data_IF_301553561263
#
_entry.id   IF_301553561263
#
_cell.length_a   1.000
_cell.length_b   1.000
_cell.length_c   1.000
_cell.angle_alpha   90.00
_cell.angle_beta   90.00
_cell.angle_gamma   90.00
#
_symmetry.space_group_name_H-M   'P 1'
#
loop_
_entity.id
_entity.type
_entity.pdbx_description
1 polymer ?
#
# COMPACT_ATOMS: atom_id res chain seq x y z
N UNK A 1 60.55 -31.54 -1.86
CA UNK A 1 59.24 -30.93 -1.31
C UNK A 1 58.74 -32.33 -0.89
N UNK A 2 57.67 -32.58 0.22
CA UNK A 2 56.68 -33.51 0.78
C UNK A 2 55.42 -33.21 -0.08
N UNK A 3 55.43 -34.62 -0.75
CA UNK A 3 53.95 -34.97 -1.37
C UNK A 3 53.42 -34.51 -0.30
N UNK A 4 51.72 -34.17 -0.60
CA UNK A 4 50.69 -33.82 -0.27
C UNK A 4 50.17 -34.94 0.24
N UNK A 5 49.41 -35.60 1.13
CA UNK A 5 48.89 -36.56 1.11
C UNK A 5 47.27 -36.71 0.38
N UNK A 6 47.60 -38.29 -0.54
CA UNK A 6 46.43 -37.92 -1.15
C UNK A 6 44.94 -37.82 -0.48
N UNK A 7 44.67 -37.93 0.73
CA UNK A 7 43.33 -37.17 1.52
C UNK A 7 42.81 -36.06 1.07
N UNK A 8 43.93 -35.37 0.87
CA UNK A 8 43.93 -33.55 0.72
C UNK A 8 43.06 -33.17 -0.73
N UNK A 9 43.91 -34.36 -1.82
CA UNK A 9 43.12 -34.20 -2.74
C UNK A 9 41.66 -34.28 -2.99
N UNK A 10 41.39 -35.49 -2.28
CA UNK A 10 39.93 -36.16 -2.05
C UNK A 10 38.84 -35.03 -1.54
N UNK A 11 39.66 -34.41 -0.53
CA UNK A 11 39.15 -32.62 0.17
C UNK A 11 38.82 -31.77 -0.59
N UNK A 12 39.72 -31.55 -1.60
CA UNK A 12 39.86 -30.77 -2.80
C UNK A 12 38.74 -30.38 -3.56
N UNK A 13 38.53 -32.02 -4.29
CA UNK A 13 37.67 -32.35 -5.05
C UNK A 13 36.30 -32.60 -4.63
N UNK A 14 36.14 -33.00 -3.60
CA UNK A 14 35.03 -32.78 -2.70
C UNK A 14 34.56 -31.34 -2.39
N UNK A 15 35.24 -30.24 -2.14
CA UNK A 15 35.11 -28.74 -2.02
C UNK A 15 34.92 -28.37 -2.63
N UNK A 16 35.42 -28.88 -4.45
CA UNK A 16 35.22 -28.16 -5.44
C UNK A 16 34.18 -28.67 -6.31
N UNK A 17 33.62 -30.23 -6.25
CA UNK A 17 32.31 -30.69 -6.55
C UNK A 17 31.12 -29.51 -5.54
N UNK A 18 31.39 -29.67 -4.56
CA UNK A 18 29.70 -28.70 -3.31
C UNK A 18 30.02 -26.94 -3.94
N UNK A 19 30.90 -27.06 -4.23
CA UNK A 19 31.45 -25.54 -4.47
C UNK A 19 30.54 -25.54 -5.96
N UNK A 20 30.56 -26.43 -6.90
CA UNK A 20 30.46 -26.07 -8.20
C UNK A 20 28.37 -26.37 -8.39
N UNK A 21 28.35 -27.51 -7.48
CA UNK A 21 26.64 -27.57 -6.92
C UNK A 21 26.09 -26.18 -6.57
N UNK A 22 26.59 -25.28 -5.64
CA UNK A 22 26.16 -24.85 -5.11
C UNK A 22 25.81 -23.20 -6.02
N UNK A 23 26.84 -23.44 -6.74
CA UNK A 23 27.37 -22.05 -8.39
C UNK A 23 26.50 -22.62 -9.62
N UNK A 24 25.58 -23.64 -9.29
CA UNK A 24 25.10 -24.21 -10.25
C UNK A 24 23.65 -23.47 -11.14
N UNK A 25 23.06 -23.11 -9.75
CA UNK A 25 21.68 -22.30 -10.17
C UNK A 25 21.82 -21.28 -10.58
N UNK A 26 23.01 -20.38 -10.74
CA UNK A 26 23.29 -19.39 -11.23
C UNK A 26 23.88 -19.28 -13.09
N UNK A 27 23.59 -21.10 -13.63
CA UNK A 27 23.97 -21.12 -15.29
C UNK A 27 22.66 -20.88 -15.65
N UNK A 28 22.21 -21.09 -14.59
CA UNK A 28 20.48 -20.97 -15.49
C UNK A 28 19.67 -19.87 -15.49
N UNK A 29 19.70 -19.39 -16.19
CA UNK A 29 18.75 -18.24 -17.16
C UNK A 29 17.65 -18.00 -16.26
N UNK A 30 16.96 -17.29 -17.46
CA UNK A 30 15.28 -16.91 -16.86
C UNK A 30 14.20 -17.44 -17.66
N UNK A 31 13.52 -17.70 -17.89
CA UNK A 31 12.34 -17.35 -19.05
C UNK A 31 10.99 -16.66 -18.79
N UNK A 32 10.38 -16.04 -19.94
CA UNK A 32 8.92 -15.61 -19.96
C UNK A 32 8.21 -16.45 -18.72
N UNK A 33 7.51 -15.59 -17.53
CA UNK A 33 6.31 -16.70 -16.95
C UNK A 33 5.63 -15.66 -16.30
N UNK A 34 4.14 -15.95 -15.78
CA UNK A 34 3.44 -15.69 -15.51
C UNK A 34 3.22 -15.97 -14.05
N UNK A 35 3.16 -14.75 -13.11
CA UNK A 35 2.74 -15.00 -11.67
C UNK A 35 1.20 -14.75 -11.10
N UNK A 36 0.17 -15.45 -10.88
CA UNK A 36 -0.55 -15.77 -10.43
C UNK A 36 -0.37 -15.84 -8.76
N UNK A 37 -1.45 -14.54 -8.75
CA UNK A 37 -2.26 -14.77 -6.59
C UNK A 37 -3.59 -14.55 -7.12
N UNK A 38 -4.39 -14.78 -6.35
CA UNK A 38 -5.74 -14.58 -5.80
C UNK A 38 -6.14 -12.42 -5.19
N UNK A 39 -7.07 -12.78 -5.88
CA UNK A 39 -7.02 -11.25 -5.15
C UNK A 39 -7.59 -10.81 -4.06
N UNK A 40 -8.29 -11.95 -3.38
CA UNK A 40 -8.71 -11.91 -2.38
C UNK A 40 -6.92 -12.61 -1.29
N UNK A 41 -5.85 -12.38 -2.11
CA UNK A 41 -4.66 -12.57 -1.42
C UNK A 41 -4.44 -14.17 -0.38
N UNK A 42 -5.53 -14.94 -0.48
CA UNK A 42 -5.37 -16.14 -0.28
C UNK A 42 -4.04 -16.58 -1.48
N UNK A 43 -3.77 -17.58 -0.67
CA UNK A 43 -2.99 -18.32 -1.15
C UNK A 43 -3.23 -19.48 -1.93
N UNK A 44 -3.05 -20.03 -3.39
CA UNK A 44 -3.13 -20.69 -4.26
C UNK A 44 -2.58 -22.44 -3.47
N UNK A 45 -3.36 -23.09 -3.54
CA UNK A 45 -2.80 -24.01 -3.82
C UNK A 45 -2.32 -25.01 -4.86
N UNK A 46 -2.42 -26.74 -4.51
CA UNK A 46 -2.55 -27.71 -6.27
C UNK A 46 -3.50 -27.34 -6.75
N UNK A 47 -5.01 -27.29 -6.14
CA UNK A 47 -6.37 -27.06 -6.89
C UNK A 47 -6.50 -26.23 -7.88
N UNK A 48 -5.79 -24.79 -7.13
CA UNK A 48 -5.58 -23.90 -7.56
C UNK A 48 -4.60 -23.82 -8.86
N UNK A 49 -3.89 -24.48 -8.77
CA UNK A 49 -2.91 -24.49 -9.92
C UNK A 49 -3.38 -25.62 -10.86
N UNK A 50 -4.15 -26.46 -10.53
CA UNK A 50 -4.86 -27.40 -11.75
C UNK A 50 -5.76 -26.52 -12.35
N UNK A 51 -6.53 -25.49 -11.91
CA UNK A 51 -7.68 -24.66 -12.20
C UNK A 51 -7.13 -24.10 -13.26
N UNK A 52 -6.21 -23.17 -13.06
CA UNK A 52 -5.49 -22.52 -14.17
C UNK A 52 -5.01 -23.18 -15.15
N UNK A 53 -4.12 -24.37 -14.94
CA UNK A 53 -3.58 -25.27 -16.02
C UNK A 53 -4.77 -25.76 -17.38
N UNK A 54 -6.39 -25.80 -16.47
CA UNK A 54 -6.95 -26.29 -17.23
C UNK A 54 -7.92 -25.37 -18.23
N UNK A 55 -7.91 -24.10 -17.29
CA UNK A 55 -7.71 -22.32 -18.19
C UNK A 55 -6.80 -22.55 -19.69
N UNK A 56 -5.81 -22.57 -19.51
CA UNK A 56 -5.32 -22.99 -20.19
C UNK A 56 -5.36 -23.96 -21.54
N UNK A 57 -4.89 -24.97 -20.95
CA UNK A 57 -4.96 -25.75 -21.79
C UNK A 57 -6.82 -26.00 -22.52
N UNK A 58 -7.83 -25.19 -22.41
CA UNK A 58 -8.84 -25.29 -23.14
C UNK A 58 -8.53 -23.92 -24.12
N UNK A 59 -7.16 -23.72 -23.85
CA UNK A 59 -7.23 -22.14 -24.72
C UNK A 59 -5.77 -22.71 -25.93
N UNK A 60 -5.50 -24.21 -25.70
CA UNK A 60 -4.29 -24.40 -26.31
C UNK A 60 -2.98 -24.21 -26.04
N UNK A 61 -2.91 -23.39 -24.48
CA UNK A 61 -1.43 -22.95 -24.23
C UNK A 61 -1.14 -24.11 -23.08
N UNK A 62 0.22 -24.15 -23.35
CA UNK A 62 0.73 -25.05 -22.97
C UNK A 62 2.06 -24.60 -21.69
N UNK A 63 2.02 -24.06 -20.36
CA UNK A 63 3.48 -23.82 -19.85
C UNK A 63 4.23 -24.74 -19.56
N UNK A 64 5.61 -24.57 -19.78
CA UNK A 64 6.84 -25.70 -19.82
C UNK A 64 6.97 -26.34 -18.27
N UNK A 65 6.60 -24.85 -17.15
CA UNK A 65 6.91 -25.24 -16.00
C UNK A 65 5.66 -24.67 -15.56
N UNK A 66 4.65 -25.41 -14.44
CA UNK A 66 3.98 -24.83 -12.80
C UNK A 66 4.60 -25.00 -11.62
N UNK A 67 4.75 -24.59 -11.16
CA UNK A 67 4.48 -24.95 -9.20
C UNK A 67 4.18 -23.78 -8.78
N UNK A 68 4.01 -24.27 -7.31
CA UNK A 68 3.55 -22.65 -6.41
C UNK A 68 4.64 -22.61 -5.75
N UNK A 69 5.04 -21.17 -5.58
CA UNK A 69 6.47 -20.02 -5.01
C UNK A 69 5.89 -19.34 -4.11
N UNK A 70 5.86 -19.22 -2.48
CA UNK A 70 5.38 -18.32 -2.01
C UNK A 70 3.22 -18.07 -1.54
N UNK A 71 3.15 -19.43 -2.31
CA UNK A 71 1.57 -18.93 -2.67
C UNK A 71 1.00 -19.08 -3.41
N UNK A 72 1.88 -18.68 -4.56
CA UNK A 72 1.67 -17.93 -6.17
C UNK A 72 1.77 -19.04 -6.62
N UNK A 73 1.27 -19.03 -7.90
CA UNK A 73 1.46 -19.98 -8.99
C UNK A 73 2.42 -19.01 -9.90
N UNK A 74 3.47 -19.61 -10.53
CA UNK A 74 4.02 -19.68 -11.65
C UNK A 74 4.13 -20.75 -12.39
N UNK A 75 3.73 -19.73 -14.07
CA UNK A 75 3.57 -20.58 -15.09
C UNK A 75 4.74 -20.23 -15.85
N UNK A 76 5.56 -21.11 -16.24
CA UNK A 76 6.44 -20.77 -17.10
C UNK A 76 6.35 -21.32 -18.87
N UNK A 77 6.98 -20.34 -19.90
CA UNK A 77 6.64 -20.01 -21.28
C UNK A 77 7.95 -20.09 -21.84
N UNK A 78 8.19 -20.86 -22.94
CA UNK A 78 9.03 -20.65 -23.96
C UNK A 78 9.28 -19.28 -24.73
N UNK A 79 8.10 -18.64 -24.39
CA UNK A 79 8.04 -17.56 -25.60
C UNK A 79 6.85 -16.23 -24.69
N UNK A 80 7.32 -14.89 -25.17
CA UNK A 80 6.95 -13.92 -24.65
C UNK A 80 5.19 -13.64 -24.87
N UNK A 81 5.40 -14.41 -26.22
CA UNK A 81 3.50 -14.18 -27.35
C UNK A 81 3.00 -15.36 -26.45
N UNK A 82 3.57 -16.64 -26.08
CA UNK A 82 2.76 -17.11 -24.92
C UNK A 82 2.04 -16.90 -23.86
N UNK A 83 2.98 -16.38 -22.97
CA UNK A 83 2.81 -15.93 -21.87
C UNK A 83 1.73 -14.92 -22.05
N UNK A 84 1.82 -13.59 -22.79
CA UNK A 84 0.37 -12.68 -23.17
C UNK A 84 -0.28 -13.18 -23.28
N UNK A 85 -0.70 -14.22 -24.28
CA UNK A 85 -1.87 -14.89 -24.36
C UNK A 85 -2.36 -15.45 -23.45
N UNK A 86 -1.46 -16.61 -22.51
CA UNK A 86 -1.58 -16.74 -21.41
C UNK A 86 -2.36 -15.93 -20.05
N UNK A 87 -1.82 -14.69 -20.22
CA UNK A 87 -2.38 -13.60 -19.31
C UNK A 87 -3.58 -13.45 -19.63
N UNK A 88 -4.02 -12.80 -20.95
CA UNK A 88 -5.03 -12.91 -21.15
C UNK A 88 -6.28 -13.48 -21.29
N UNK A 89 -5.67 -15.34 -21.59
CA UNK A 89 -6.94 -15.85 -21.16
C UNK A 89 -7.33 -16.48 -19.91
N UNK A 90 -6.41 -16.24 -19.28
CA UNK A 90 -7.00 -16.10 -17.46
C UNK A 90 -7.82 -14.82 -16.95
N UNK A 91 -7.43 -13.71 -17.50
CA UNK A 91 -7.96 -12.62 -17.73
C UNK A 91 -9.16 -12.57 -17.83
N UNK A 92 -9.61 -13.31 -19.06
CA UNK A 92 -11.26 -13.54 -19.73
C UNK A 92 -11.50 -14.52 -19.12
N UNK A 93 -11.08 -15.43 -18.42
CA UNK A 93 -11.87 -16.56 -17.95
C UNK A 93 -12.11 -16.49 -16.80
N UNK A 94 -11.63 -15.56 -15.79
CA UNK A 94 -11.22 -15.16 -14.66
C UNK A 94 -11.40 -13.65 -14.33
N UNK A 95 -12.46 -13.04 -14.87
CA UNK A 95 -12.16 -11.34 -14.46
C UNK A 95 -12.29 -11.23 -12.82
N UNK A 96 -11.41 -10.71 -12.36
CA UNK A 96 -11.33 -10.40 -10.85
C UNK A 96 -11.26 -11.54 -9.93
N UNK A 97 -11.04 -12.76 -10.59
CA UNK A 97 -10.21 -13.85 -9.52
C UNK A 97 -9.03 -13.84 -8.94
N UNK A 98 -8.24 -13.09 -10.14
CA UNK A 98 -6.67 -13.20 -9.88
C UNK A 98 -5.76 -12.37 -10.78
N UNK A 99 -4.86 -12.00 -9.98
CA UNK A 99 -3.75 -10.90 -10.37
C UNK A 99 -2.74 -11.69 -11.02
N UNK A 100 -2.51 -11.13 -12.12
CA UNK A 100 -1.77 -11.71 -13.26
C UNK A 100 -0.88 -10.80 -13.65
N UNK A 101 0.24 -11.28 -12.98
CA UNK A 101 1.36 -10.33 -13.09
C UNK A 101 2.80 -10.87 -13.88
N UNK A 102 3.00 -10.66 -15.37
CA UNK A 102 4.06 -10.73 -16.39
C UNK A 102 5.18 -10.52 -15.55
N UNK A 103 6.22 -11.88 -15.31
CA UNK A 103 7.56 -11.35 -14.71
C UNK A 103 8.19 -12.55 -15.78
N UNK A 104 9.93 -13.12 -15.12
CA UNK A 104 10.59 -13.93 -15.22
C UNK A 104 11.05 -14.80 -14.35
N UNK A 105 10.96 -16.03 -14.87
CA UNK A 105 11.29 -17.00 -13.48
C UNK A 105 12.59 -18.00 -14.34
N UNK A 106 13.18 -18.55 -13.34
CA UNK A 106 14.81 -19.34 -13.32
C UNK A 106 14.54 -20.46 -14.22
N UNK A 107 14.80 -21.25 -14.95
CA UNK A 107 15.00 -22.21 -15.97
C UNK A 107 15.72 -22.93 -14.86
N UNK A 108 15.89 -23.23 -13.46
CA UNK A 108 16.02 -24.29 -12.74
C UNK A 108 15.39 -25.32 -12.59
N UNK A 109 15.70 -26.71 -12.97
CA UNK A 109 15.27 -27.68 -12.69
C UNK A 109 14.65 -28.59 -11.67
N UNK A 110 13.37 -28.89 -11.46
CA UNK A 110 12.72 -29.14 -10.21
C UNK A 110 13.45 -29.55 -9.22
N UNK A 111 14.11 -30.47 -9.48
CA UNK A 111 15.28 -31.44 -8.67
C UNK A 111 16.56 -30.31 -7.13
N UNK A 112 17.19 -29.37 -8.43
CA UNK A 112 17.77 -28.53 -7.84
C UNK A 112 17.21 -27.23 -6.98
N UNK A 113 15.22 -26.59 -6.97
CA UNK A 113 14.49 -26.23 -6.51
C UNK A 113 14.47 -27.33 -5.39
N UNK A 114 14.21 -28.12 -5.08
CA UNK A 114 13.62 -28.93 -4.32
C UNK A 114 14.98 -29.23 -3.06
N UNK A 115 16.25 -28.91 -3.30
CA UNK A 115 17.14 -29.32 -2.43
C UNK A 115 17.44 -27.60 -1.94
N UNK A 116 16.41 -27.00 -2.14
CA UNK A 116 16.83 -25.71 -1.73
C UNK A 116 17.68 -24.78 -1.95
N UNK A 117 18.26 -25.04 -3.38
CA UNK A 117 19.17 -23.80 -3.66
C UNK A 117 18.61 -22.91 -4.62
N UNK A 118 18.61 -21.81 -4.64
CA UNK A 118 18.39 -20.81 -5.14
C UNK A 118 19.37 -19.43 -6.35
N UNK A 119 19.15 -19.43 -7.33
CA UNK A 119 19.55 -18.10 -7.97
C UNK A 119 20.24 -17.29 -6.84
N UNK A 120 21.25 -16.53 -7.31
CA UNK A 120 21.15 -15.27 -6.31
C UNK A 120 20.45 -14.08 -6.98
N UNK A 121 20.06 -13.01 -6.27
CA UNK A 121 19.14 -11.99 -6.88
C UNK A 121 19.66 -10.91 -7.70
N UNK A 122 19.12 -11.43 -8.41
CA UNK A 122 19.82 -9.92 -9.55
C UNK A 122 19.51 -8.64 -9.55
N UNK A 123 19.95 -7.65 -9.53
CA UNK A 123 19.68 -6.23 -9.14
C UNK A 123 18.71 -5.69 -10.41
N UNK A 124 18.31 -4.61 -10.13
CA UNK A 124 17.94 -4.13 -11.28
C UNK A 124 18.55 -3.68 -12.44
N UNK A 125 19.99 -3.29 -12.80
CA UNK A 125 20.70 -3.33 -14.23
C UNK A 125 20.75 -4.67 -14.67
N UNK A 126 20.69 -5.50 -13.70
CA UNK A 126 21.05 -7.31 -14.43
C UNK A 126 20.24 -7.52 -14.62
N UNK A 127 19.03 -7.63 -14.41
CA UNK A 127 17.43 -8.44 -13.98
C UNK A 127 16.50 -7.32 -15.26
N UNK A 128 16.58 -6.12 -15.70
CA UNK A 128 15.41 -5.28 -15.80
C UNK A 128 14.70 -5.08 -15.05
N UNK A 129 13.84 -4.28 -15.19
CA UNK A 129 12.45 -3.44 -14.00
C UNK A 129 12.05 -2.20 -14.13
N UNK A 130 11.87 -1.64 -12.95
CA UNK A 130 11.44 -0.22 -13.09
C UNK A 130 11.77 0.38 -11.43
N UNK A 131 12.44 1.58 -11.40
CA UNK A 131 12.65 2.12 -10.22
C UNK A 131 12.12 3.37 -9.91
N UNK A 132 11.06 3.62 -8.99
CA UNK A 132 10.46 4.96 -8.52
C UNK A 132 10.70 5.73 -7.69
N UNK A 133 10.81 7.24 -7.49
CA UNK A 133 10.96 7.68 -6.27
C UNK A 133 9.42 8.43 -6.26
N UNK A 134 9.29 8.35 -4.94
CA UNK A 134 8.33 9.52 -4.36
C UNK A 134 8.76 9.88 -3.10
N UNK A 135 7.94 11.52 -3.52
CA UNK A 135 8.12 12.64 -2.68
C UNK A 135 6.94 12.17 -1.51
N UNK A 136 7.06 12.15 -0.25
CA UNK A 136 5.73 12.19 0.44
C UNK A 136 5.80 14.15 1.02
N UNK A 137 4.36 14.13 1.01
CA UNK A 137 3.88 15.60 1.14
C UNK A 137 3.82 16.23 2.54
N UNK A 138 4.61 16.08 3.05
CA UNK A 138 4.80 16.51 4.36
C UNK A 138 3.85 17.54 5.26
N UNK A 139 3.77 18.97 4.19
CA UNK A 139 3.20 20.06 4.58
C UNK A 139 1.24 19.80 4.65
N UNK A 140 1.03 18.95 3.84
CA UNK A 140 -0.15 18.54 3.81
C UNK A 140 -0.64 17.15 5.32
N UNK A 141 0.42 16.71 5.56
CA UNK A 141 0.72 15.80 6.38
C UNK A 141 0.50 16.45 8.07
N UNK A 142 1.39 17.73 7.69
CA UNK A 142 0.87 18.69 9.32
C UNK A 142 -0.21 19.44 9.44
N UNK A 143 -0.50 19.57 7.97
CA UNK A 143 -1.86 20.56 7.92
C UNK A 143 -2.64 19.75 7.90
N UNK A 144 -3.32 18.08 7.93
CA UNK A 144 -4.15 17.21 8.34
C UNK A 144 -4.36 17.18 9.60
N UNK A 145 -2.91 17.03 10.10
CA UNK A 145 -2.65 17.04 11.36
C UNK A 145 -3.30 18.26 12.41
N UNK A 146 -2.92 19.24 12.07
CA UNK A 146 -3.69 20.51 12.99
C UNK A 146 -5.08 20.62 12.29
N UNK A 147 -6.19 20.04 11.40
CA UNK A 147 -7.03 20.58 11.21
C UNK A 147 -7.55 19.08 12.22
N UNK A 148 -7.14 18.10 12.17
CA UNK A 148 -7.92 17.36 13.41
C UNK A 148 -7.34 18.00 14.79
N UNK A 149 -6.56 18.22 15.25
CA UNK A 149 -6.21 19.46 16.35
C UNK A 149 -7.37 19.97 16.35
N UNK A 150 -7.98 20.85 15.34
CA UNK A 150 -8.66 22.23 15.55
C UNK A 150 -10.24 21.17 15.88
N UNK A 151 -10.60 20.04 15.30
CA UNK A 151 -11.53 19.99 15.64
C UNK A 151 -11.62 19.08 16.92
N UNK A 152 -11.29 18.13 17.50
CA UNK A 152 -10.35 18.32 18.81
C UNK A 152 -10.49 19.11 20.08
N UNK A 153 -9.97 20.54 19.78
CA UNK A 153 -10.04 21.36 19.98
C UNK A 153 -11.43 21.91 20.49
N UNK A 154 -12.50 22.41 19.79
CA UNK A 154 -13.68 22.06 19.21
C UNK A 154 -14.70 21.17 19.84
N UNK A 155 -14.34 20.49 20.41
CA UNK A 155 -15.23 19.17 21.22
C UNK A 155 -14.54 19.67 22.69
N UNK A 156 -13.25 19.72 22.75
CA UNK A 156 -13.18 19.90 24.39
C UNK A 156 -13.84 21.53 24.59
N UNK A 157 -13.49 22.49 23.79
CA UNK A 157 -14.39 23.48 24.68
C UNK A 157 -15.56 23.59 24.37
N UNK A 158 -16.34 22.46 23.72
CA UNK A 158 -18.25 22.82 23.73
C UNK A 158 -17.91 21.96 25.07
N UNK A 159 -17.18 21.01 25.66
CA UNK A 159 -17.62 19.79 26.63
C UNK A 159 -17.28 20.55 27.85
N UNK A 160 -16.16 21.17 28.10
CA UNK A 160 -15.92 22.51 29.29
C UNK A 160 -16.64 23.86 29.26
N UNK A 161 -17.44 23.91 28.51
CA UNK A 161 -18.33 24.88 28.14
C UNK A 161 -17.98 26.17 28.43
N UNK A 162 -16.39 26.16 27.78
CA UNK A 162 -15.96 27.51 27.22
C UNK A 162 -16.65 28.29 25.71
N UNK A 163 -16.81 29.37 25.90
CA UNK A 163 -17.16 30.02 24.78
C UNK A 163 -15.86 30.53 23.74
N UNK A 164 -16.18 29.83 22.53
CA UNK A 164 -15.54 30.14 21.31
C UNK A 164 -16.16 31.08 20.12
N UNK A 165 -15.44 31.91 19.34
CA UNK A 165 -16.31 32.63 18.18
C UNK A 165 -15.42 31.88 17.46
N UNK A 166 -14.50 30.88 16.83
CA UNK A 166 -14.23 30.50 16.14
C UNK A 166 -12.74 29.59 16.40
N UNK A 167 -12.55 28.23 15.59
CA UNK A 167 -11.15 27.63 15.75
C UNK A 167 -10.90 27.82 14.26
N UNK A 168 -9.88 27.39 13.51
CA UNK A 168 -9.10 27.53 12.32
C UNK A 168 -7.99 27.17 12.30
N UNK A 169 -7.22 26.34 11.47
CA UNK A 169 -5.87 26.28 10.98
C UNK A 169 -5.68 27.32 9.89
N UNK A 170 -4.82 28.32 10.57
CA UNK A 170 -4.04 29.39 10.34
C UNK A 170 -2.69 29.86 10.46
N UNK A 171 -1.74 29.81 9.07
CA UNK A 171 -0.34 29.89 9.42
C UNK A 171 0.59 28.87 9.95
N UNK A 172 0.55 27.40 10.00
CA UNK A 172 0.65 26.56 10.50
C UNK A 172 0.52 25.94 11.74
N UNK A 173 -0.71 26.43 12.63
CA UNK A 173 -1.00 26.79 13.78
C UNK A 173 -2.67 26.99 13.96
N UNK A 174 -3.04 26.43 14.68
CA UNK A 174 -4.98 25.92 15.15
C UNK A 174 -5.01 27.89 15.95
N UNK A 175 -5.60 28.60 15.06
CA UNK A 175 -5.90 30.11 15.83
C UNK A 175 -7.43 29.48 16.54
N UNK A 176 -7.42 29.84 17.46
CA UNK A 176 -8.54 29.86 18.51
C UNK A 176 -9.22 31.36 19.48
N UNK A 177 -10.26 31.47 18.69
CA UNK A 177 -10.72 32.96 19.39
C UNK A 177 -11.82 32.90 20.02
N UNK A 178 -11.71 32.98 21.23
CA UNK A 178 -12.51 33.15 22.68
C UNK A 178 -13.65 34.01 22.38
N UNK A 179 -14.65 33.78 22.77
CA UNK A 179 -15.16 34.93 23.43
C UNK A 179 -15.25 35.83 24.15
N UNK A 180 -15.37 37.02 24.33
CA UNK A 180 -15.21 38.12 25.67
C UNK A 180 -15.91 37.56 27.20
N UNK A 181 -14.89 37.58 27.80
CA UNK A 181 -15.28 37.36 29.17
C UNK A 181 -14.68 35.78 29.89
N UNK A 182 -14.36 35.01 28.07
CA UNK A 182 -14.07 33.12 28.61
C UNK A 182 -12.22 32.99 29.46
N UNK A 183 -12.69 32.34 29.90
CA UNK A 183 -11.21 31.94 30.78
C UNK A 183 -9.96 31.19 29.87
N UNK A 184 -9.62 32.44 29.06
CA UNK A 184 -8.01 31.70 28.36
C UNK A 184 -7.04 30.99 28.79
N UNK A 185 -6.67 31.21 30.50
CA UNK A 185 -6.01 30.30 31.12
C UNK A 185 -6.61 28.75 31.37
N UNK A 186 -7.93 28.64 31.51
CA UNK A 186 -8.49 27.09 31.62
C UNK A 186 -8.74 26.42 29.85
N UNK A 187 -8.43 27.58 29.00
CA UNK A 187 -8.49 27.11 27.82
C UNK A 187 -7.61 26.81 27.49
N UNK A 188 -6.49 27.71 27.49
CA UNK A 188 -5.02 27.04 27.07
C UNK A 188 -4.51 25.92 27.95
N UNK A 189 -4.65 25.56 28.94
CA UNK A 189 -4.60 24.70 30.03
C UNK A 189 -5.28 23.05 29.53
N UNK A 190 -6.65 23.44 28.97
CA UNK A 190 -7.41 22.13 28.18
C UNK A 190 -6.71 22.16 27.21
N UNK A 191 -6.53 22.98 26.15
CA UNK A 191 -5.75 22.38 25.02
C UNK A 191 -4.63 22.13 25.04
N UNK A 192 -3.53 22.54 25.84
CA UNK A 192 -2.19 21.65 26.19
C UNK A 192 -2.30 20.88 26.71
N UNK A 193 -2.96 20.08 27.79
CA UNK A 193 -3.71 19.35 28.68
C UNK A 193 -2.44 18.60 29.21
N UNK A 194 -1.83 17.56 29.02
CA UNK A 194 -0.43 16.81 29.38
C UNK A 194 0.36 16.40 28.07
N UNK A 195 -0.13 16.99 27.47
CA UNK A 195 0.91 16.83 26.10
C UNK A 195 1.98 18.17 25.64
N UNK A 196 3.10 17.80 25.92
CA UNK A 196 4.51 18.41 26.15
C UNK A 196 4.85 18.67 24.28
N UNK A 197 3.83 17.99 23.84
CA UNK A 197 4.25 18.27 22.02
C UNK A 197 3.45 19.23 21.22
N UNK A 198 2.63 19.86 22.24
CA UNK A 198 1.71 20.72 22.02
C UNK A 198 1.79 22.28 23.05
N UNK A 199 2.33 23.39 21.99
CA UNK A 199 2.44 25.05 22.39
C UNK A 199 1.20 25.25 21.91
N UNK A 200 0.64 26.41 23.31
CA UNK A 200 0.06 26.92 23.01
C UNK A 200 0.22 28.52 23.40
N UNK A 201 0.33 29.47 22.82
CA UNK A 201 0.19 30.81 23.28
C UNK A 201 -0.85 31.58 22.82
N UNK A 202 -1.16 32.44 23.74
CA UNK A 202 -2.14 33.72 24.01
C UNK A 202 -1.84 34.62 23.98
N UNK A 203 -2.67 35.65 22.83
CA UNK A 203 -2.79 36.62 22.72
C UNK A 203 -3.91 37.78 23.22
N UNK A 204 -3.11 38.92 24.16
CA UNK A 204 -4.66 39.53 25.08
C UNK A 204 -4.79 40.82 24.73
N UNK A 205 -3.77 41.05 23.20
CA UNK A 205 -4.16 42.46 22.64
C UNK A 205 -5.50 43.27 22.69
N UNK A 206 -6.19 41.97 21.97
CA UNK A 206 -7.69 42.65 21.45
C UNK A 206 -8.99 42.46 23.15
N UNK A 207 -9.99 42.88 22.58
CA UNK A 207 -10.79 42.98 23.34
C UNK A 207 -11.28 41.69 23.65
N UNK A 208 -11.11 40.20 22.95
CA UNK A 208 -11.09 38.91 23.13
C UNK A 208 -9.89 38.38 23.23
N UNK A 209 -9.60 37.30 23.94
CA UNK A 209 -8.63 36.53 23.59
C UNK A 209 -8.35 35.42 23.05
N UNK A 210 -7.10 35.42 22.47
CA UNK A 210 -6.73 34.81 20.86
C UNK A 210 -5.92 33.57 21.27
N UNK A 211 -6.00 32.36 21.78
CA UNK A 211 -5.16 31.71 21.49
C UNK A 211 -4.32 30.82 20.01
N UNK A 212 -3.22 30.75 20.02
CA UNK A 212 -2.60 29.50 18.76
C UNK A 212 -1.84 28.64 19.12
N UNK A 213 -2.72 27.13 19.01
CA UNK A 213 -2.32 26.25 19.48
C UNK A 213 -1.31 25.65 18.39
N UNK A 214 -0.07 24.91 18.18
CA UNK A 214 0.96 24.27 17.38
C UNK A 214 1.89 23.20 18.14
N UNK A 215 2.50 22.58 17.42
CA UNK A 215 3.32 21.55 17.21
C UNK A 215 4.58 21.66 17.68
N UNK A 216 5.34 21.01 18.87
CA UNK A 216 6.96 21.51 19.06
C UNK A 216 7.24 20.87 17.69
N UNK A 217 9.08 21.75 17.45
CA UNK A 217 9.44 21.22 16.30
C UNK A 217 9.83 19.43 16.33
N UNK A 218 9.83 19.05 17.85
CA UNK A 218 10.11 17.54 18.04
C UNK A 218 8.92 16.41 17.20
N UNK A 219 8.01 16.98 17.49
CA UNK A 219 6.30 16.72 17.22
C UNK A 219 6.31 16.57 16.21
N UNK A 220 6.36 18.08 15.20
CA UNK A 220 6.62 17.88 14.04
C UNK A 220 7.26 16.83 13.15
N UNK A 221 9.08 16.56 13.61
CA UNK A 221 9.47 15.47 13.42
C UNK A 221 9.04 14.33 13.31
N UNK A 222 8.36 14.05 14.46
CA UNK A 222 7.60 12.51 14.72
C UNK A 222 6.41 12.28 13.58
N UNK A 223 5.57 13.23 13.60
CA UNK A 223 4.67 13.41 12.83
C UNK A 223 5.08 12.81 11.26
N UNK A 224 6.29 13.95 10.86
CA UNK A 224 7.00 13.29 10.06
C UNK A 224 7.53 11.97 9.43
N UNK A 225 8.05 11.87 10.21
CA UNK A 225 8.14 10.31 10.08
C UNK A 225 7.51 9.36 10.14
N UNK A 226 6.19 9.28 10.87
CA UNK A 226 5.35 8.68 11.16
C UNK A 226 4.65 8.44 9.42
N UNK A 227 4.25 9.65 9.16
CA UNK A 227 3.80 10.09 7.56
C UNK A 227 4.51 8.99 6.70
N UNK A 228 6.46 8.95 6.82
CA UNK A 228 6.45 8.05 5.65
C UNK A 228 6.82 7.02 6.16
N UNK A 229 6.80 6.70 7.39
CA UNK A 229 6.50 5.13 7.54
C UNK A 229 5.27 4.18 7.75
N UNK A 230 4.57 5.34 7.25
CA UNK A 230 2.85 4.85 6.95
C UNK A 230 3.09 4.73 5.33
N UNK A 231 3.00 5.67 4.94
CA UNK A 231 3.65 5.49 3.28
C UNK A 231 4.40 4.32 2.77
N UNK A 232 5.69 4.20 3.18
CA UNK A 232 6.26 3.03 3.38
C UNK A 232 5.62 1.66 3.46
N UNK A 233 4.63 1.55 4.53
CA UNK A 233 4.17 0.46 4.76
C UNK A 233 2.66 0.28 3.67
N UNK A 234 2.30 1.12 3.59
CA UNK A 234 1.19 1.28 2.11
C UNK A 234 1.69 0.87 0.97
N UNK A 235 3.25 1.24 0.51
CA UNK A 235 4.06 0.98 -0.66
C UNK A 235 4.28 -0.69 -0.67
N UNK A 236 4.70 -1.23 0.85
CA UNK A 236 4.85 -2.56 0.43
C UNK A 236 4.00 -3.44 0.42
N UNK A 237 2.57 -3.13 1.15
CA UNK A 237 1.62 -3.56 0.45
C UNK A 237 0.96 -3.50 -0.87
N UNK A 238 1.09 -2.88 -1.55
CA UNK A 238 0.76 -2.85 -2.75
C UNK A 238 1.77 -3.38 -3.92
N UNK A 239 3.20 -3.24 -3.88
CA UNK A 239 4.04 -4.13 -4.58
C UNK A 239 4.22 -5.19 -3.86
N UNK A 240 3.38 -5.93 -3.06
CA UNK A 240 3.35 -7.21 -3.02
C UNK A 240 1.76 -7.71 -3.62
N UNK A 241 0.80 -6.81 -4.22
CA UNK A 241 -0.22 -6.86 -4.88
C UNK A 241 0.22 -6.92 -6.18
N UNK A 242 1.50 -6.35 -6.86
CA UNK A 242 1.88 -6.53 -7.81
C UNK A 242 2.46 -8.07 -8.46
N UNK A 243 2.52 -9.09 -7.55
CA UNK A 243 3.35 -10.09 -7.50
C UNK A 243 4.84 -10.63 -7.71
N UNK A 244 5.12 -9.44 -7.44
CA UNK A 244 6.68 -9.37 -7.50
C UNK A 244 7.27 -9.87 -6.77
N UNK A 245 8.28 -11.27 -6.67
CA UNK A 245 8.81 -11.55 -5.78
C UNK A 245 10.13 -11.40 -4.32
N UNK A 246 10.44 -10.40 -4.75
CA UNK A 246 11.40 -9.34 -4.26
C UNK A 246 11.72 -7.78 -4.64
N UNK A 247 10.59 -7.31 -4.00
CA UNK A 247 10.69 -5.82 -4.00
C UNK A 247 11.80 -5.46 -3.18
N UNK A 248 12.33 -4.11 -3.17
CA UNK A 248 12.80 -3.02 -2.80
C UNK A 248 12.27 -1.79 -2.24
N UNK A 249 11.63 -1.57 -0.74
CA UNK A 249 10.92 -0.56 -0.81
C UNK A 249 11.47 -0.34 0.88
N UNK A 250 12.47 1.87 0.48
CA UNK A 250 12.90 1.88 1.55
C UNK A 250 12.96 3.49 1.50
N UNK A 251 12.82 3.74 2.68
CA UNK A 251 13.45 5.27 2.83
C UNK A 251 14.53 5.73 2.02
N UNK A 252 14.42 7.06 1.26
CA UNK A 252 15.85 7.61 0.70
C UNK A 252 15.67 9.23 1.32
N UNK A 253 16.41 9.61 2.39
CA UNK A 253 16.46 10.95 2.70
C UNK A 253 15.30 10.91 3.33
N UNK A 254 15.19 12.25 3.65
CA UNK A 254 13.71 12.71 4.97
C UNK A 254 12.71 13.02 4.22
N UNK A 255 12.41 12.65 3.45
CA UNK A 255 10.95 12.75 2.71
C UNK A 255 10.59 11.83 1.66
N UNK A 256 11.12 11.35 0.95
CA UNK A 256 11.60 10.22 0.05
C UNK A 256 11.38 8.89 0.10
N UNK A 257 10.34 8.11 -1.20
CA UNK A 257 10.62 6.47 -0.71
C UNK A 257 11.24 6.28 -2.37
N UNK A 258 12.08 5.24 -2.02
CA UNK A 258 12.63 5.24 -3.64
C UNK A 258 11.72 3.07 -3.10
N UNK A 259 11.35 3.28 -4.52
CA UNK A 259 10.87 1.35 -4.74
C UNK A 259 11.55 0.84 -6.38
N UNK A 260 12.18 -0.08 -6.21
CA UNK A 260 12.24 -1.12 -6.98
C UNK A 260 11.79 -2.40 -7.21
N UNK A 261 11.61 -2.59 -8.68
CA UNK A 261 11.24 -3.54 -8.80
C UNK A 261 11.44 -4.62 -10.22
N UNK A 262 12.49 -5.19 -9.74
CA UNK A 262 13.07 -6.45 -10.40
C UNK A 262 12.08 -6.93 -11.43
N UNK A 263 12.86 -7.06 -12.78
CA UNK A 263 11.44 -8.18 -13.57
C UNK A 263 10.45 -8.07 -13.67
N UNK A 264 10.54 -6.50 -13.24
CA UNK A 264 8.80 -6.06 -14.04
C UNK A 264 9.02 -5.66 -15.67
N UNK A 265 7.58 -6.45 -16.18
CA UNK A 265 7.88 -6.38 -17.22
C UNK A 265 6.78 -5.15 -18.18
N UNK A 266 5.71 -4.82 -17.18
CA UNK A 266 4.57 -3.49 -17.55
C UNK A 266 4.77 -2.30 -16.22
N UNK A 267 5.87 -1.43 -16.63
CA UNK A 267 5.90 -0.09 -16.26
C UNK A 267 3.86 0.73 -15.63
N UNK A 268 3.29 0.44 -16.70
CA UNK A 268 2.64 1.73 -16.43
C UNK A 268 1.29 0.59 -15.54
N UNK A 269 1.53 -0.77 -15.32
CA UNK A 269 0.58 -1.66 -14.57
C UNK A 269 1.24 -1.33 -13.37
N UNK A 270 2.66 -1.25 -13.23
CA UNK A 270 3.28 -1.01 -11.84
C UNK A 270 2.59 0.40 -11.15
N UNK A 271 2.61 1.28 -12.13
CA UNK A 271 2.42 2.82 -11.99
C UNK A 271 1.45 3.14 -11.34
N UNK A 272 0.00 2.35 -11.88
CA UNK A 272 -1.17 2.19 -11.72
C UNK A 272 -1.58 2.00 -10.33
N UNK A 273 -0.98 0.60 -10.16
CA UNK A 273 -1.01 0.07 -8.87
C UNK A 273 -0.92 0.52 -7.11
N UNK A 274 0.88 1.49 -7.90
CA UNK A 274 1.41 1.91 -6.72
C UNK A 274 0.80 3.63 -6.92
N UNK A 275 0.64 3.70 -7.53
CA UNK A 275 0.01 5.45 -7.32
C UNK A 275 -1.30 6.11 -7.30
N UNK A 276 -2.46 4.52 -7.49
CA UNK A 276 -3.75 4.62 -6.64
C UNK A 276 -4.28 5.39 -5.53
N UNK A 277 -4.12 6.39 -5.00
CA UNK A 277 -4.65 6.28 -4.06
C UNK A 277 -6.11 6.30 -3.77
N UNK A 278 -5.92 5.12 -3.01
CA UNK A 278 -7.66 4.84 -2.67
C UNK A 278 -7.99 5.62 -1.40
N UNK A 279 -8.95 6.55 -1.43
CA UNK A 279 -9.81 7.80 0.01
C UNK A 279 -10.58 6.62 -0.30
N UNK A 280 -10.80 5.62 1.07
CA UNK A 280 -12.17 5.37 1.72
C UNK A 280 -13.31 6.52 2.48
N UNK A 281 -14.09 6.32 1.72
CA UNK A 281 -14.55 7.52 2.36
C UNK A 281 -16.06 6.74 3.35
N UNK A 282 -16.57 6.59 4.62
CA UNK A 282 -17.62 5.94 5.10
C UNK A 282 -18.51 7.17 5.74
N UNK A 283 -19.73 7.23 5.11
CA UNK A 283 -20.94 7.92 5.08
C UNK A 283 -22.27 7.35 5.34
N UNK A 284 -22.74 7.48 6.43
CA UNK A 284 -24.54 7.12 6.69
C UNK A 284 -25.45 7.03 5.55
N UNK A 285 -26.06 6.07 5.22
CA UNK A 285 -26.86 5.80 4.36
C UNK A 285 -28.32 6.88 4.65
N UNK A 286 -29.26 7.54 3.76
CA UNK A 286 -30.12 7.94 4.33
C UNK A 286 -31.48 6.91 3.94
N UNK A 287 -31.70 7.01 5.28
CA UNK A 287 -33.05 6.17 5.51
C UNK A 287 -34.41 6.59 5.11
N UNK A 288 -34.45 7.59 5.14
CA UNK A 288 -35.92 8.95 4.98
C UNK A 288 -35.60 8.84 3.20
N UNK A 289 -35.34 8.51 2.79
CA UNK A 289 -35.29 9.05 1.35
C UNK A 289 -35.16 7.52 0.41
N UNK A 290 -35.87 7.49 -1.07
CA UNK A 290 -35.98 5.98 -1.72
C UNK A 290 -35.42 6.52 -2.38
N UNK A 291 -34.03 5.69 -2.71
CA UNK A 291 -33.07 5.55 -3.54
C UNK A 291 -33.26 5.54 -4.77
N UNK A 292 -34.31 4.96 -4.98
CA UNK A 292 -34.78 3.93 -6.28
C UNK A 292 -36.00 5.31 -7.17
N UNK A 293 -36.51 6.13 -6.23
CA UNK A 293 -37.57 7.14 -7.01
C UNK A 293 -36.38 8.11 -6.59
N UNK A 294 -35.50 8.90 -6.04
CA UNK A 294 -33.80 9.76 -6.49
C UNK A 294 -33.40 9.36 -8.01
N UNK A 295 -32.97 7.97 -8.50
CA UNK A 295 -32.81 7.39 -9.74
C UNK A 295 -34.22 8.08 -10.44
N UNK A 296 -35.04 7.42 -10.61
CA UNK A 296 -36.12 7.88 -11.55
C UNK A 296 -36.23 9.14 -11.67
N UNK A 297 -36.50 10.04 -11.12
CA UNK A 297 -37.23 11.31 -10.71
C UNK A 297 -35.82 12.43 -10.71
N UNK A 298 -34.81 11.74 -10.70
CA UNK A 298 -33.32 12.75 -10.65
C UNK A 298 -33.41 14.03 -9.71
N UNK A 299 -34.02 13.73 -8.78
CA UNK A 299 -34.30 14.46 -7.04
C UNK A 299 -33.58 13.83 -6.08
N UNK A 300 -32.65 14.54 -6.06
CA UNK A 300 -32.03 14.09 -4.63
C UNK A 300 -31.94 15.06 -4.00
N UNK A 301 -32.33 15.12 -2.54
CA UNK A 301 -32.42 15.81 -1.24
C UNK A 301 -31.19 16.08 -1.46
N UNK A 302 -31.25 17.69 -0.27
CA UNK A 302 -29.92 18.63 -0.21
C UNK A 302 -28.64 17.91 0.90
N UNK A 303 -29.23 16.88 1.78
CA UNK A 303 -28.43 16.50 2.40
C UNK A 303 -27.64 14.80 2.11
N UNK A 304 -28.07 14.89 0.83
CA UNK A 304 -27.77 13.36 0.51
C UNK A 304 -26.91 13.65 -1.18
N UNK A 305 -26.51 12.68 -1.68
CA UNK A 305 -26.04 12.20 -2.69
C UNK A 305 -26.31 11.06 -3.24
N UNK A 306 -26.78 10.94 -4.58
CA UNK A 306 -26.85 9.48 -5.54
C UNK A 306 -25.72 8.96 -5.85
N UNK A 307 -25.70 7.96 -6.02
CA UNK A 307 -24.34 6.61 -6.07
C UNK A 307 -24.86 5.53 -6.74
N UNK A 308 -24.35 4.77 -7.86
CA UNK A 308 -24.80 3.49 -8.67
C UNK A 308 -23.54 2.55 -8.15
N UNK A 309 -23.94 1.69 -7.48
CA UNK A 309 -23.15 0.60 -7.02
C UNK A 309 -22.57 -0.14 -8.31
N UNK A 310 -21.76 -1.05 -8.08
CA UNK A 310 -21.20 -1.85 -8.90
C UNK A 310 -22.24 -2.82 -9.89
N UNK A 311 -23.06 -3.03 -9.15
CA UNK A 311 -24.32 -4.41 -9.22
C UNK A 311 -25.36 -3.77 -10.00
N UNK A 312 -25.47 -2.30 -10.20
CA UNK A 312 -26.11 -1.28 -10.93
C UNK A 312 -26.94 -0.84 -9.74
N UNK A 313 -27.26 -1.28 -8.72
CA UNK A 313 -28.62 -0.73 -7.33
C UNK A 313 -28.54 0.77 -6.89
N UNK A 314 -29.25 1.87 -6.83
CA UNK A 314 -29.09 3.24 -6.07
C UNK A 314 -28.55 3.27 -4.38
N UNK A 315 -27.31 4.17 -4.51
CA UNK A 315 -27.39 4.16 -2.92
C UNK A 315 -27.58 5.73 -2.50
N UNK A 316 -28.07 5.97 -1.55
CA UNK A 316 -27.92 7.22 -1.18
C UNK A 316 -27.33 7.74 0.19
N UNK A 317 -25.99 7.70 0.46
CA UNK A 317 -25.20 8.07 1.55
C UNK A 317 -25.90 9.86 1.52
N UNK A 318 -25.22 10.21 2.28
CA UNK A 318 -25.16 11.70 3.35
C UNK A 318 -24.09 12.14 2.76
N UNK A 319 -23.98 13.91 2.58
CA UNK A 319 -23.07 14.36 2.09
C UNK A 319 -22.20 14.64 3.16
N UNK A 320 -22.59 14.68 4.50
CA UNK A 320 -21.14 14.79 5.45
C UNK A 320 -20.60 12.93 5.71
N UNK A 321 -19.60 13.04 5.87
CA UNK A 321 -18.64 11.81 6.02
C UNK A 321 -18.51 11.74 7.73
N UNK A 322 -19.02 10.61 8.09
CA UNK A 322 -18.79 10.33 9.49
C UNK A 322 -17.79 10.57 9.77
N UNK A 323 -16.91 11.26 10.63
CA UNK A 323 -15.67 10.49 11.51
C UNK A 323 -15.55 9.63 12.24
N UNK A 324 -15.05 8.38 11.76
CA UNK A 324 -14.60 7.17 12.78
C UNK A 324 -13.29 7.30 12.17
N UNK A 325 -12.50 6.90 13.38
CA UNK A 325 -10.82 6.70 13.77
C UNK A 325 -10.54 5.80 13.05
N UNK A 326 -9.43 5.78 13.23
CA UNK A 326 -8.56 4.96 12.75
C UNK A 326 -8.17 3.53 13.34
N UNK A 327 -9.52 2.23 13.52
CA UNK A 327 -9.71 1.30 14.40
C UNK A 327 -10.15 0.12 12.81
N UNK A 328 -9.57 0.25 11.85
CA UNK A 328 -9.95 -0.69 10.70
C UNK A 328 -8.70 -0.51 10.70
N UNK A 329 -7.62 -1.72 10.73
CA UNK A 329 -6.32 -2.36 10.12
C UNK A 329 -6.45 -2.70 8.91
N UNK A 330 -6.61 -3.04 8.24
CA UNK A 330 -7.31 -3.13 6.62
C UNK A 330 -9.09 -3.23 6.05
N UNK A 331 -9.30 -2.01 5.59
CA UNK A 331 -10.48 -2.22 4.92
C UNK A 331 -9.68 -2.54 3.14
N UNK A 332 -10.73 -3.48 2.85
CA UNK A 332 -10.28 -4.01 1.83
C UNK A 332 -11.51 -3.56 0.71
N UNK A 333 -11.30 -2.76 0.24
CA UNK A 333 -11.92 -2.12 -1.28
C UNK A 333 -11.96 -3.99 -2.00
N UNK A 334 -13.59 -4.29 -2.14
CA UNK A 334 -13.27 -5.63 -3.18
C UNK A 334 -14.09 -4.20 -4.30
N UNK A 335 -13.33 -4.34 -5.23
CA UNK A 335 -13.48 -3.42 -6.33
C UNK A 335 -14.70 -4.12 -7.52
#
# INVERSE_FOLDING_TARGET
MNPVPVWRYWLVAIVLVIGFIFALPNVFGEDPAIQLAREDRGALDTAGEERVRGILESQGITPNASYIEDGRVVLRFDRVDDQLRARDAINDAAPGEYNVALTSASRMPNWLRAVGLKPMSLGLDLRGGVHFMYEVDMDAAIEGALQRMAQDIRLQLREARIGYSTVAVERGRVRVALREGADANAAAKLIRGDDTGITVETDRSGAAPVLFAGFTPERIKERQDFAIEQNLTTLRNRVNELGVSEPIVARQGLDRIVVQLPGVQDPNQALRVLGATATVEFRLVDEGNDPYEAQRTRRVPITSKLYTHRNGSPGLPQRETTPRGNKHTNPHPRF
#
